data_IF_376144844956
#
_entry.id   IF_376144844956
#
_cell.length_a   1.000
_cell.length_b   1.000
_cell.length_c   1.000
_cell.angle_alpha   90.00
_cell.angle_beta   90.00
_cell.angle_gamma   90.00
#
_symmetry.space_group_name_H-M   'P 1'
#
loop_
_entity.id
_entity.type
_entity.pdbx_description
1 polymer ?
#
# COMPACT_ATOMS: atom_id res chain seq x y z
N UNK A 1 -34.36 -28.22 43.91
CA UNK A 1 -33.14 -27.12 43.24
C UNK A 1 -32.54 -27.36 42.14
N UNK A 2 -33.55 -26.50 40.98
CA UNK A 2 -33.21 -26.50 39.90
C UNK A 2 -31.60 -25.70 39.33
N UNK A 3 -30.79 -26.85 38.75
CA UNK A 3 -29.13 -26.64 38.64
C UNK A 3 -29.08 -25.85 36.94
N UNK A 4 -29.39 -24.77 36.65
CA UNK A 4 -29.10 -23.84 35.27
C UNK A 4 -28.15 -24.23 34.90
N UNK A 5 -27.46 -24.98 33.93
CA UNK A 5 -26.24 -25.27 33.42
C UNK A 5 -26.30 -24.35 32.00
N UNK A 6 -26.15 -22.97 32.10
CA UNK A 6 -25.37 -21.78 31.61
C UNK A 6 -24.64 -22.94 30.10
N UNK A 7 -24.97 -23.09 28.50
CA UNK A 7 -24.95 -23.76 28.02
C UNK A 7 -24.18 -21.98 27.27
N UNK A 8 -22.96 -21.59 27.26
CA UNK A 8 -22.22 -20.44 27.02
C UNK A 8 -22.22 -21.14 25.77
N UNK A 9 -22.92 -21.31 24.29
CA UNK A 9 -22.40 -21.79 22.62
C UNK A 9 -21.30 -21.21 22.37
N UNK A 10 -20.19 -22.12 22.28
CA UNK A 10 -18.66 -21.79 21.40
C UNK A 10 -19.74 -21.02 20.35
N UNK A 11 -19.25 -19.98 19.38
CA UNK A 11 -19.77 -19.70 18.38
C UNK A 11 -18.69 -20.64 17.35
N UNK A 12 -19.50 -21.61 16.60
CA UNK A 12 -18.40 -22.60 15.50
C UNK A 12 -17.74 -21.83 14.62
N UNK A 13 -16.26 -21.29 14.73
CA UNK A 13 -15.89 -20.71 14.00
C UNK A 13 -15.48 -21.56 12.34
N UNK A 14 -16.35 -21.00 11.70
CA UNK A 14 -16.76 -21.34 10.15
C UNK A 14 -15.14 -21.09 9.37
N UNK A 15 -14.29 -21.93 9.26
CA UNK A 15 -12.64 -21.21 8.56
C UNK A 15 -13.30 -21.13 7.43
N UNK A 16 -14.26 -21.62 6.68
CA UNK A 16 -14.40 -21.05 5.25
C UNK A 16 -15.17 -20.15 5.42
N UNK A 17 -15.85 -19.34 6.13
CA UNK A 17 -16.54 -18.38 6.15
C UNK A 17 -16.01 -16.85 6.13
N UNK A 18 -14.48 -17.59 7.40
CA UNK A 18 -13.87 -16.32 7.49
C UNK A 18 -12.38 -16.15 6.57
N UNK A 19 -12.15 -17.61 5.49
CA UNK A 19 -11.60 -17.31 4.47
C UNK A 19 -12.13 -16.21 3.46
N UNK A 20 -13.16 -16.42 3.08
CA UNK A 20 -13.79 -15.98 1.87
C UNK A 20 -13.84 -14.69 2.26
N UNK A 21 -14.70 -13.84 3.47
CA UNK A 21 -14.41 -13.12 3.97
C UNK A 21 -12.88 -12.20 3.72
N UNK A 22 -11.73 -12.63 4.56
CA UNK A 22 -10.36 -12.51 4.10
C UNK A 22 -10.17 -12.45 2.84
N UNK A 23 -10.32 -12.78 1.67
CA UNK A 23 -10.32 -12.53 0.41
C UNK A 23 -11.16 -11.52 -0.34
N UNK A 24 -12.48 -11.18 0.12
CA UNK A 24 -13.36 -10.44 -0.09
C UNK A 24 -12.69 -8.67 0.05
N UNK A 25 -12.13 -8.98 1.89
CA UNK A 25 -11.46 -7.82 2.24
C UNK A 25 -10.36 -7.25 1.24
N UNK A 26 -9.63 -8.23 0.93
CA UNK A 26 -7.95 -8.63 -0.10
C UNK A 26 -8.35 -7.61 -1.46
N UNK A 27 -9.66 -8.35 -2.37
CA UNK A 27 -10.23 -8.03 -3.14
C UNK A 27 -10.66 -6.58 -3.17
N UNK A 28 -11.25 -6.25 -2.31
CA UNK A 28 -11.79 -4.28 -2.25
C UNK A 28 -10.41 -3.83 -1.65
N UNK A 29 -9.07 -3.99 -1.16
CA UNK A 29 -8.36 -3.61 -0.76
C UNK A 29 -7.00 -3.28 -2.16
N UNK A 30 -7.15 -4.09 -3.54
CA UNK A 30 -6.34 -4.59 -4.09
C UNK A 30 -5.54 -4.08 -4.93
N UNK A 31 -6.23 -2.56 -5.00
CA UNK A 31 -5.84 -1.06 -5.62
C UNK A 31 -4.55 -0.72 -4.73
N UNK A 32 -4.40 -0.76 -3.12
CA UNK A 32 -3.93 -0.37 -2.56
C UNK A 32 -1.83 -0.35 -3.28
N UNK A 33 -1.92 -2.11 -3.29
CA UNK A 33 -0.79 -2.54 -3.86
C UNK A 33 -0.12 -1.73 -5.00
N UNK A 34 -0.88 -1.58 -6.13
CA UNK A 34 0.08 -0.93 -7.18
C UNK A 34 0.20 0.70 -6.69
N UNK A 35 -0.78 1.12 -5.89
CA UNK A 35 -0.14 2.54 -5.68
C UNK A 35 1.03 2.71 -4.68
N UNK A 36 0.91 1.60 -4.06
CA UNK A 36 2.32 1.74 -2.99
C UNK A 36 3.65 1.06 -3.74
N UNK A 37 3.51 0.53 -4.95
CA UNK A 37 4.58 0.01 -6.06
C UNK A 37 4.90 1.34 -6.79
N UNK A 38 4.30 2.06 -7.51
CA UNK A 38 3.96 2.98 -8.19
C UNK A 38 5.03 4.43 -7.16
N UNK A 39 4.78 4.50 -6.06
CA UNK A 39 5.35 5.16 -5.40
C UNK A 39 6.79 4.58 -4.43
N UNK A 40 6.99 3.27 -4.54
CA UNK A 40 8.29 2.56 -4.22
C UNK A 40 9.11 2.81 -5.45
N UNK A 41 8.81 3.00 -6.67
CA UNK A 41 9.44 3.19 -7.96
C UNK A 41 9.92 4.93 -8.12
N UNK A 42 8.64 5.53 -8.07
CA UNK A 42 8.99 6.92 -7.80
C UNK A 42 10.00 7.18 -7.44
N UNK A 43 10.28 6.86 -5.77
CA UNK A 43 11.29 7.14 -4.29
C UNK A 43 12.53 6.34 -5.00
N UNK A 44 12.70 5.34 -6.08
CA UNK A 44 13.92 4.96 -6.40
C UNK A 44 14.07 3.91 -5.33
N UNK A 45 13.24 2.95 -4.29
CA UNK A 45 13.61 2.41 -3.35
C UNK A 45 14.21 1.10 -3.66
N UNK A 46 14.00 0.29 -4.88
CA UNK A 46 14.43 -1.09 -5.31
C UNK A 46 15.72 -0.53 -5.98
N UNK A 47 16.27 0.87 -6.40
CA UNK A 47 17.54 1.13 -6.67
C UNK A 47 18.91 1.20 -5.09
N UNK A 48 17.49 2.22 -4.62
CA UNK A 48 18.64 2.58 -3.17
C UNK A 48 19.12 0.80 -2.12
N UNK A 49 18.07 -0.02 -2.51
CA UNK A 49 18.37 -1.05 -1.75
C UNK A 49 19.44 -2.04 -2.60
N UNK A 50 19.06 -2.23 -4.12
CA UNK A 50 20.30 -2.41 -4.80
C UNK A 50 21.63 -2.03 -5.00
N UNK A 51 22.04 -0.89 -4.57
CA UNK A 51 23.14 -0.47 -4.28
C UNK A 51 24.03 -0.91 -3.32
N UNK A 52 23.33 -1.25 -2.15
CA UNK A 52 23.61 -1.62 -0.72
C UNK A 52 24.40 -3.09 -1.15
N UNK A 53 23.93 -3.89 -2.40
CA UNK A 53 24.96 -5.20 -2.83
C UNK A 53 24.12 -6.60 -2.83
N UNK A 54 24.43 -7.26 -3.76
CA UNK A 54 23.67 -8.87 -3.42
C UNK A 54 23.96 -9.16 -2.18
N UNK A 55 22.43 -9.33 -1.78
CA UNK A 55 22.15 -10.20 -0.64
C UNK A 55 22.75 -8.90 0.82
N UNK A 56 22.67 -7.76 0.58
CA UNK A 56 22.83 -6.93 1.66
C UNK A 56 21.28 -6.42 1.91
N UNK A 57 21.24 -6.70 3.51
CA UNK A 57 19.78 -5.53 3.64
C UNK A 57 19.98 -4.27 4.23
N UNK A 58 18.96 -3.46 4.59
CA UNK A 58 18.83 -2.20 5.12
C UNK A 58 17.86 -1.89 5.65
N UNK A 59 18.05 -1.85 6.68
CA UNK A 59 16.90 -1.06 8.02
C UNK A 59 16.26 0.39 6.48
N UNK A 60 15.22 0.38 6.67
CA UNK A 60 14.01 1.67 6.59
C UNK A 60 15.07 2.86 7.04
N UNK A 61 15.61 2.95 7.89
CA UNK A 61 16.05 4.51 8.45
C UNK A 61 17.64 4.68 7.73
N UNK A 62 18.18 3.69 7.24
CA UNK A 62 19.44 4.36 6.32
C UNK A 62 18.92 3.83 4.80
N UNK A 63 17.58 3.79 4.20
CA UNK A 63 16.72 3.77 3.12
C UNK A 63 16.93 5.36 3.34
N UNK A 64 15.71 5.75 4.52
CA UNK A 64 15.87 7.14 4.42
C UNK A 64 16.56 8.32 4.51
N UNK A 65 17.72 8.08 4.60
CA UNK A 65 18.92 9.17 4.98
C UNK A 65 19.37 9.08 3.27
N UNK A 66 19.08 8.11 2.43
CA UNK A 66 19.57 8.36 1.23
C UNK A 66 18.50 9.06 0.35
N UNK A 67 17.11 9.27 0.65
CA UNK A 67 16.25 10.24 0.16
C UNK A 67 16.07 11.67 0.57
N UNK A 68 15.73 12.42 -0.17
CA UNK A 68 15.77 14.07 -0.51
C UNK A 68 14.65 14.61 1.00
N UNK A 69 14.92 14.23 2.05
CA UNK A 69 13.56 13.84 3.23
C UNK A 69 14.18 14.54 4.10
N UNK A 70 13.60 15.19 5.06
CA UNK A 70 13.97 15.75 5.97
C UNK A 70 12.78 15.05 7.39
N UNK A 71 12.03 14.85 6.83
CA UNK A 71 10.53 14.18 7.47
C UNK A 71 11.07 13.42 8.98
N UNK A 72 10.64 13.82 9.93
CA UNK A 72 11.04 12.71 11.50
C UNK A 72 10.73 11.38 11.01
N UNK A 73 8.95 10.95 10.45
CA UNK A 73 8.71 9.71 10.50
C UNK A 73 9.12 9.01 9.03
N UNK A 74 9.55 9.88 8.15
CA UNK A 74 9.54 8.65 6.83
C UNK A 74 10.39 7.62 7.28
N UNK A 75 10.88 7.11 8.16
CA UNK A 75 11.51 5.73 8.31
C UNK A 75 10.45 4.56 8.61
N UNK A 76 9.45 5.76 9.60
CA UNK A 76 8.49 4.61 9.80
C UNK A 76 7.45 4.32 8.70
N UNK A 77 7.20 5.55 7.59
CA UNK A 77 6.28 5.49 6.64
C UNK A 77 6.84 4.58 5.92
N UNK A 78 8.37 4.45 5.25
CA UNK A 78 8.81 3.36 4.53
C UNK A 78 8.65 2.27 5.38
N UNK A 79 8.88 1.35 6.50
CA UNK A 79 8.49 0.63 6.82
C UNK A 79 7.29 -0.37 6.79
N UNK A 80 6.21 0.70 6.82
CA UNK A 80 4.91 -0.04 6.14
C UNK A 80 4.85 0.10 4.90
N UNK A 81 5.88 0.70 3.53
CA UNK A 81 5.65 0.66 2.31
C UNK A 81 6.36 -0.85 2.06
N UNK A 82 7.81 -0.84 3.00
CA UNK A 82 8.76 -1.88 2.54
C UNK A 82 7.80 -3.07 3.22
N UNK A 83 6.83 -3.20 4.30
CA UNK A 83 6.35 -4.71 4.82
C UNK A 83 5.44 -4.92 4.12
N UNK A 84 4.78 -3.98 3.21
CA UNK A 84 3.58 -4.68 1.97
C UNK A 84 4.51 -5.06 0.74
N UNK A 85 5.77 -4.33 0.07
CA UNK A 85 6.30 -4.92 -0.72
C UNK A 85 6.85 -6.62 -0.55
N UNK A 86 7.41 -6.40 0.85
CA UNK A 86 7.48 -8.17 0.97
C UNK A 86 6.86 -8.81 1.13
N UNK A 87 5.44 -8.34 1.63
CA UNK A 87 4.35 -9.38 1.43
C UNK A 87 3.97 -10.01 0.43
N UNK A 88 4.36 -8.78 -0.83
CA UNK A 88 3.78 -9.59 -2.30
C UNK A 88 5.59 -9.64 -2.57
N UNK A 89 6.06 -10.40 -2.11
CA UNK A 89 7.51 -11.03 -2.44
C UNK A 89 8.84 -10.34 -3.48
N UNK A 90 8.28 -8.83 -3.26
CA UNK A 90 9.02 -7.41 -4.69
C UNK A 90 10.41 -7.56 -3.41
N UNK A 91 10.34 -7.86 -2.01
CA UNK A 91 11.44 -7.40 -1.28
C UNK A 91 11.46 -8.80 -0.57
N UNK A 92 13.02 -9.40 0.40
CA UNK A 92 12.94 -10.07 1.68
C UNK A 92 13.17 -9.00 2.67
N UNK A 93 12.57 -9.70 3.49
CA UNK A 93 12.87 -9.07 4.59
C UNK A 93 12.97 -10.42 5.87
N UNK A 94 14.25 -9.64 6.78
CA UNK A 94 15.03 -10.32 7.65
C UNK A 94 14.84 -9.41 8.92
N UNK A 95 14.76 -10.27 10.41
CA UNK A 95 15.15 -9.48 11.41
C UNK A 95 16.46 -9.20 11.93
N UNK A 96 16.79 -8.24 12.50
CA UNK A 96 18.17 -7.99 13.13
C UNK A 96 18.04 -7.64 14.40
N UNK A 97 18.82 -8.74 15.41
CA UNK A 97 19.08 -7.72 16.93
C UNK A 97 20.10 -6.31 17.17
N UNK A 98 19.43 -5.92 17.43
CA UNK A 98 20.31 -4.69 17.34
C UNK A 98 21.07 -4.96 18.82
N UNK A 99 22.06 -4.32 19.35
CA UNK A 99 23.00 -4.16 20.58
C UNK A 99 22.34 -3.74 21.89
N UNK A 100 21.43 -2.94 21.73
CA UNK A 100 20.15 -2.80 22.46
C UNK A 100 18.97 -3.21 22.98
N UNK A 101 19.44 -4.85 21.93
CA UNK A 101 17.93 -5.15 22.30
C UNK A 101 17.13 -5.42 21.60
N UNK A 102 16.70 -4.40 20.58
CA UNK A 102 15.35 -3.83 19.90
C UNK A 102 15.75 -4.47 19.12
N UNK A 103 14.45 -4.92 18.21
CA UNK A 103 14.58 -5.76 17.05
C UNK A 103 13.86 -4.76 15.94
N UNK A 104 15.00 -4.53 14.50
CA UNK A 104 15.06 -4.15 13.61
C UNK A 104 14.40 -4.95 12.34
N UNK A 105 13.63 -4.29 11.66
CA UNK A 105 13.73 -4.89 10.27
C UNK A 105 14.70 -4.37 9.18
N UNK A 106 14.88 -5.33 8.09
CA UNK A 106 16.37 -5.32 7.14
C UNK A 106 15.53 -5.74 6.23
N UNK A 107 15.41 -5.34 5.06
CA UNK A 107 14.52 -5.64 3.40
C UNK A 107 16.19 -5.28 2.70
N UNK A 108 16.10 -6.63 1.86
CA UNK A 108 16.82 -6.85 0.39
C UNK A 108 15.84 -6.95 -0.52
N UNK A 109 16.38 -7.09 -1.88
CA UNK A 109 15.54 -6.93 -3.39
C UNK A 109 15.63 -8.11 -3.52
N UNK A 110 14.39 -8.44 -3.71
CA UNK A 110 14.06 -10.10 -4.64
C UNK A 110 14.13 -10.26 -5.41
N UNK A 111 14.51 -11.66 -6.10
CA UNK A 111 14.71 -11.82 -7.83
C UNK A 111 13.29 -11.19 -8.50
N UNK A 112 12.25 -11.69 -7.86
CA UNK A 112 11.20 -10.29 -8.55
C UNK A 112 11.55 -8.92 -8.91
N UNK A 113 12.08 -8.41 -7.00
CA UNK A 113 11.92 -6.90 -7.23
C UNK A 113 13.40 -6.41 -8.14
N UNK A 114 14.04 -7.35 -8.63
CA UNK A 114 15.28 -6.58 -9.59
C UNK A 114 14.95 -6.39 -11.30
N UNK A 115 13.32 -6.35 -11.36
CA UNK A 115 12.94 -6.10 -12.87
C UNK A 115 12.51 -4.60 -12.16
N UNK A 116 12.70 -4.12 -11.24
CA UNK A 116 12.15 -2.84 -10.85
C UNK A 116 13.28 -1.68 -10.40
N UNK A 117 14.32 -2.91 -11.00
CA UNK A 117 16.13 -1.83 -10.75
C UNK A 117 16.43 -1.48 -12.31
N UNK A 118 16.88 -0.41 -12.21
CA UNK A 118 17.38 -0.18 -13.97
C UNK A 118 18.21 -0.65 -13.98
N UNK A 119 18.49 -1.89 -14.86
CA UNK A 119 19.58 -2.32 -15.40
C UNK A 119 20.07 -1.68 -16.29
N UNK A 120 21.46 -1.62 -16.54
CA UNK A 120 22.45 -0.67 -17.50
C UNK A 120 21.70 -0.96 -19.12
N UNK A 121 20.98 -2.06 -19.14
CA UNK A 121 19.98 -2.04 -20.72
C UNK A 121 18.91 -1.86 -21.13
N UNK A 122 18.25 -0.66 -19.73
CA UNK A 122 17.56 0.37 -19.83
C UNK A 122 16.37 0.02 -19.34
N UNK A 123 16.19 -1.28 -19.52
CA UNK A 123 14.90 -2.51 -19.69
C UNK A 123 14.41 -2.10 -17.86
N UNK A 124 13.11 -1.67 -17.52
CA UNK A 124 12.55 -1.78 -16.31
C UNK A 124 11.12 -1.92 -16.68
N UNK A 125 10.25 -3.11 -15.49
CA UNK A 125 8.90 -2.97 -15.61
C UNK A 125 8.21 -1.95 -14.78
N UNK A 126 8.96 -0.79 -14.29
CA UNK A 126 8.99 0.12 -13.99
C UNK A 126 7.39 1.15 -14.71
N UNK A 127 7.48 0.86 -16.54
CA UNK A 127 6.87 1.66 -17.40
C UNK A 127 5.50 1.19 -17.38
N UNK A 128 5.27 -0.79 -17.00
CA UNK A 128 3.71 -0.73 -16.94
C UNK A 128 3.39 -0.44 -15.79
N UNK A 129 4.58 -0.67 -14.77
CA UNK A 129 3.68 0.17 -13.26
C UNK A 129 3.54 1.51 -13.34
N UNK A 130 3.90 2.36 -13.72
CA UNK A 130 3.51 3.95 -14.24
C UNK A 130 2.00 3.91 -15.03
N UNK A 131 1.98 2.84 -16.40
CA UNK A 131 0.92 2.82 -16.83
C UNK A 131 0.22 2.28 -16.32
N UNK A 132 0.15 1.64 -15.21
CA UNK A 132 -1.07 1.24 -14.25
C UNK A 132 -1.55 1.85 -13.48
N UNK A 133 -0.58 2.74 -12.76
CA UNK A 133 -1.18 4.02 -12.14
C UNK A 133 -1.38 5.29 -12.85
N UNK A 134 -1.39 5.55 -13.93
CA UNK A 134 -1.35 6.52 -14.90
C UNK A 134 -2.87 6.95 -14.63
N UNK A 135 -2.69 8.11 -14.53
CA UNK A 135 -3.92 8.87 -13.82
C UNK A 135 -5.07 8.56 -15.02
N UNK A 136 -5.24 8.76 -16.22
CA UNK A 136 -6.17 8.09 -17.15
C UNK A 136 -6.43 6.27 -17.49
N UNK A 137 -5.63 6.20 -17.07
CA UNK A 137 -5.70 4.44 -16.84
C UNK A 137 -6.56 4.04 -15.78
N UNK A 138 -6.36 4.47 -14.54
CA UNK A 138 -7.34 4.70 -13.72
C UNK A 138 -8.77 4.93 -13.59
N UNK A 139 -8.86 6.22 -14.44
CA UNK A 139 -9.63 7.13 -14.70
C UNK A 139 -10.69 6.41 -15.82
N UNK A 140 -10.26 5.38 -16.32
CA UNK A 140 -11.10 4.60 -17.64
C UNK A 140 -11.27 2.91 -17.17
N UNK A 141 -10.81 2.81 -15.67
CA UNK A 141 -11.35 1.59 -15.12
C UNK A 141 -12.30 1.73 -14.11
N UNK A 142 -12.40 3.19 -13.66
CA UNK A 142 -13.29 3.18 -12.96
C UNK A 142 -14.50 4.05 -13.61
N UNK A 143 -14.44 4.50 -15.02
CA UNK A 143 -15.70 4.56 -16.19
C UNK A 143 -16.10 3.13 -16.20
N UNK A 144 -15.21 2.20 -16.73
CA UNK A 144 -15.63 0.94 -17.00
C UNK A 144 -16.50 -0.23 -15.56
N UNK A 145 -16.51 0.47 -14.39
CA UNK A 145 -17.17 -0.34 -13.05
C UNK A 145 -18.09 1.04 -12.79
N UNK A 146 -18.13 2.09 -13.12
CA UNK A 146 -19.27 2.69 -13.28
C UNK A 146 -20.18 2.69 -14.20
N UNK A 147 -21.01 1.72 -14.98
CA UNK A 147 -21.35 1.85 -16.21
C UNK A 147 -22.77 1.19 -15.63
N UNK A 148 -23.07 1.41 -14.56
CA UNK A 148 -24.24 1.05 -13.60
C UNK A 148 -24.67 1.66 -12.58
N UNK A 149 -25.08 2.98 -13.49
CA UNK A 149 -25.58 4.17 -12.17
C UNK A 149 -26.60 4.20 -11.20
N UNK A 150 -27.75 3.17 -11.86
CA UNK A 150 -28.71 2.68 -10.68
C UNK A 150 -28.80 1.51 -9.68
N UNK A 151 -27.60 0.89 -9.28
CA UNK A 151 -27.60 -0.29 -8.69
C UNK A 151 -27.50 0.30 -7.26
N UNK A 152 -25.99 1.71 -7.38
CA UNK A 152 -25.86 1.38 -5.84
C UNK A 152 -25.19 3.11 -6.19
N UNK A 153 -26.18 3.88 -4.67
CA UNK A 153 -26.20 5.10 -4.51
C UNK A 153 -24.89 5.62 -3.98
N UNK A 154 -24.47 6.56 -4.74
CA UNK A 154 -23.19 7.43 -4.43
C UNK A 154 -23.54 8.78 -3.44
N UNK A 155 -22.92 8.88 -2.37
CA UNK A 155 -21.81 9.57 -2.51
C UNK A 155 -20.71 9.33 -1.48
N UNK A 156 -20.60 8.73 -0.88
CA UNK A 156 -19.46 8.13 0.44
C UNK A 156 -18.17 7.69 -0.21
N UNK A 157 -18.01 6.80 -0.91
CA UNK A 157 -16.65 6.19 -1.73
C UNK A 157 -15.78 7.18 -2.42
N UNK A 158 -16.20 8.35 -3.41
CA UNK A 158 -15.87 8.91 -3.69
C UNK A 158 -15.04 10.22 -3.15
N UNK A 159 -15.58 9.78 -1.89
CA UNK A 159 -14.67 11.95 -0.75
C UNK A 159 -13.51 10.85 -0.04
N UNK A 160 -13.64 9.76 0.29
CA UNK A 160 -12.25 8.66 0.75
C UNK A 160 -11.29 8.59 -0.47
N UNK A 161 -11.87 8.36 -2.12
CA UNK A 161 -10.74 8.30 -2.20
C UNK A 161 -9.89 9.46 -3.57
N UNK A 162 -10.57 11.15 -3.14
CA UNK A 162 -10.31 12.11 -3.20
C UNK A 162 -9.46 12.52 -2.21
N UNK A 163 -9.71 12.33 -1.04
CA UNK A 163 -8.95 12.37 -0.08
C UNK A 163 -7.53 11.88 0.18
N UNK A 164 -7.43 10.60 -0.21
CA UNK A 164 -6.13 10.20 -0.49
C UNK A 164 -4.97 10.36 -1.82
N UNK A 165 -6.09 10.77 -2.66
CA UNK A 165 -5.23 11.43 -3.86
C UNK A 165 -4.31 12.66 -4.09
N UNK A 166 -4.21 13.64 -3.25
CA UNK A 166 -3.77 14.99 -3.07
C UNK A 166 -3.88 15.39 -1.81
N UNK A 167 -2.46 15.17 -0.63
CA UNK A 167 -1.99 16.05 0.25
C UNK A 167 -1.78 17.79 -0.05
N UNK A 168 -1.73 17.32 -1.20
CA UNK A 168 -1.01 19.62 -1.45
C UNK A 168 -2.23 20.31 -2.13
N UNK A 169 -3.74 20.07 -1.98
CA UNK A 169 -5.21 20.75 -1.65
C UNK A 169 -5.58 21.25 -0.55
N UNK A 170 -4.49 21.25 0.40
CA UNK A 170 -5.42 21.68 1.80
C UNK A 170 -4.96 22.85 1.88
N UNK A 171 -4.61 23.99 0.47
CA UNK A 171 -4.86 25.57 0.48
C UNK A 171 -5.36 25.91 -0.03
N UNK A 172 -6.59 25.28 -0.87
CA UNK A 172 -7.90 25.66 -1.64
C UNK A 172 -9.08 25.59 -0.86
N UNK A 173 -9.51 27.19 -0.38
CA UNK A 173 -10.33 27.02 0.78
C UNK A 173 -11.22 27.57 -0.55
N UNK A 174 -12.00 27.53 -1.54
CA UNK A 174 -12.38 28.03 -2.81
C UNK A 174 -13.46 26.84 -3.13
N UNK A 175 -13.24 25.66 -2.25
CA UNK A 175 -14.22 24.58 -2.99
C UNK A 175 -15.50 24.28 -1.98
N UNK A 176 -15.74 24.61 -1.48
CA UNK A 176 -16.86 25.11 -0.49
C UNK A 176 -17.81 25.42 -0.37
N UNK A 177 -18.17 26.37 -1.56
CA UNK A 177 -18.88 27.14 -2.14
C UNK A 177 -19.71 26.40 -2.94
N UNK A 178 -19.74 25.06 -3.46
CA UNK A 178 -21.05 24.57 -4.28
C UNK A 178 -21.79 23.67 -3.60
N UNK A 179 -21.59 24.14 -1.86
CA UNK A 179 -22.55 22.77 -1.16
C UNK A 179 -23.55 23.04 -0.52
N UNK A 180 -23.73 24.87 -1.23
CA UNK A 180 -25.06 25.44 -0.17
C UNK A 180 -25.93 25.94 -1.62
N UNK A 181 -26.53 25.47 -2.78
CA UNK A 181 -27.30 25.42 -3.64
C UNK A 181 -28.02 24.19 -3.89
N UNK A 182 -28.80 23.72 -3.54
CA UNK A 182 -29.44 22.18 -4.03
C UNK A 182 -30.00 21.93 -2.95
N UNK A 183 -30.92 22.59 -1.73
CA UNK A 183 -32.29 21.75 -1.51
C UNK A 183 -33.15 22.47 -1.86
#
# INVERSE_FOLDING_TARGET
MSSTQNQFGKPSINEEDDDACLYAMLLSSSHIFPMVLNAAIDLNLFEIIARAGPDVYMSPSEIASQLPTQHPDAPYMLDRMLRLLASNSLLTCSMSTREDGSVERLYGVSPAGKFYVQNEEGGSMDSISSLACHRATVEVLYLLVAEDPDRFGWPVTLLFLFDLLNPSMLSCSSLFSWVEVGY
#
